data_IF_727232081733
#
_entry.id   IF_727232081733
#
_cell.length_a   1.000
_cell.length_b   1.000
_cell.length_c   1.000
_cell.angle_alpha   90.00
_cell.angle_beta   90.00
_cell.angle_gamma   90.00
#
_symmetry.space_group_name_H-M   'P 1'
#
loop_
_entity.id
_entity.type
_entity.pdbx_description
1 polymer ?
#
# COMPACT_ATOMS: atom_id res chain seq x y z
N UNK A 1 12.35 4.94 -1.58
CA UNK A 1 13.00 3.58 -0.40
C UNK A 1 14.31 3.71 -0.45
N UNK A 2 15.21 4.74 0.56
CA UNK A 2 16.66 4.67 0.57
C UNK A 2 16.91 3.36 0.93
N UNK A 3 17.74 2.63 -0.15
CA UNK A 3 18.51 1.08 0.07
C UNK A 3 18.56 -0.10 -0.57
N UNK A 4 17.26 -0.04 -1.48
CA UNK A 4 16.97 -1.24 -2.26
C UNK A 4 17.19 -0.53 -3.35
N UNK A 5 17.87 -1.11 -4.06
CA UNK A 5 18.02 -1.31 -5.41
C UNK A 5 16.77 -2.12 -6.26
N UNK A 6 16.81 -1.67 -7.53
CA UNK A 6 15.80 -2.65 -8.83
C UNK A 6 16.84 -3.58 -8.89
N UNK A 7 17.87 -4.07 -8.93
CA UNK A 7 18.73 -4.93 -8.98
C UNK A 7 18.70 -6.01 -7.71
N UNK A 8 19.29 -5.31 -6.78
CA UNK A 8 18.59 -5.93 -5.26
C UNK A 8 17.30 -6.85 -5.80
N UNK A 9 16.25 -5.92 -5.43
CA UNK A 9 14.77 -6.48 -5.73
C UNK A 9 14.53 -7.70 -6.94
N UNK A 10 15.18 -7.57 -8.14
CA UNK A 10 14.97 -8.44 -9.43
C UNK A 10 15.33 -9.68 -8.71
N UNK A 11 17.06 -9.85 -8.11
CA UNK A 11 17.28 -10.76 -7.29
C UNK A 11 16.84 -11.74 -6.13
N UNK A 12 15.96 -10.91 -5.03
CA UNK A 12 15.61 -11.18 -4.09
C UNK A 12 14.25 -12.19 -4.65
N UNK A 13 13.72 -11.72 -5.86
CA UNK A 13 12.32 -11.95 -6.25
C UNK A 13 12.68 -13.14 -7.39
N UNK A 14 14.23 -13.32 -7.78
CA UNK A 14 14.54 -14.30 -8.69
C UNK A 14 13.76 -13.96 -10.13
N UNK A 15 14.04 -12.89 -10.38
CA UNK A 15 13.70 -12.38 -11.64
C UNK A 15 15.26 -11.45 -12.83
N UNK A 16 14.62 -11.05 -13.89
CA UNK A 16 15.76 -10.69 -14.38
C UNK A 16 15.38 -8.94 -13.93
N UNK A 17 16.76 -8.03 -14.26
CA UNK A 17 16.19 -6.72 -13.81
C UNK A 17 15.25 -6.14 -14.78
N UNK A 18 15.56 -6.35 -15.89
CA UNK A 18 15.05 -6.51 -16.94
C UNK A 18 13.28 -6.45 -17.00
N UNK A 19 12.64 -7.72 -16.42
CA UNK A 19 11.38 -7.71 -16.26
C UNK A 19 11.07 -6.82 -15.23
N UNK A 20 12.21 -7.05 -13.82
CA UNK A 20 11.64 -6.36 -12.67
C UNK A 20 11.44 -4.93 -12.84
N UNK A 21 12.08 -3.92 -14.35
CA UNK A 21 12.15 -2.16 -14.84
C UNK A 21 10.68 -2.33 -15.67
N UNK A 22 10.50 -3.70 -16.48
CA UNK A 22 9.12 -3.58 -17.10
C UNK A 22 7.70 -3.34 -16.19
N UNK A 23 8.04 -4.06 -15.00
CA UNK A 23 7.11 -4.04 -13.93
C UNK A 23 6.45 -2.90 -13.28
N UNK A 24 7.85 -2.06 -12.56
CA UNK A 24 7.71 -0.87 -12.64
C UNK A 24 7.26 0.43 -13.44
N UNK A 25 7.53 -0.19 -14.53
CA UNK A 25 6.57 0.79 -16.06
C UNK A 25 5.40 0.70 -16.05
N UNK A 26 4.81 -0.33 -15.85
CA UNK A 26 3.64 -1.02 -16.06
C UNK A 26 3.63 -1.42 -17.81
N UNK A 27 5.04 -1.68 -18.17
CA UNK A 27 5.06 -2.13 -19.34
C UNK A 27 4.44 -3.92 -19.90
N UNK A 28 4.32 -4.28 -18.38
CA UNK A 28 3.99 -6.19 -18.60
C UNK A 28 2.89 -6.32 -17.47
N UNK A 29 1.75 -7.30 -18.05
CA UNK A 29 0.98 -7.59 -17.28
C UNK A 29 1.33 -8.85 -16.23
N UNK A 30 1.11 -7.93 -15.09
CA UNK A 30 2.08 -9.09 -13.92
C UNK A 30 0.99 -9.76 -13.41
N UNK A 31 1.19 -11.28 -13.33
CA UNK A 31 0.26 -12.20 -12.65
C UNK A 31 0.46 -12.24 -11.19
N UNK A 32 -0.71 -11.82 -10.50
CA UNK A 32 -1.03 -12.04 -9.43
C UNK A 32 -0.36 -12.63 -8.50
N UNK A 33 -0.12 -13.73 -8.48
CA UNK A 33 0.96 -14.62 -7.27
C UNK A 33 2.33 -13.66 -7.37
N UNK A 34 2.63 -12.78 -8.63
CA UNK A 34 3.81 -12.08 -8.64
C UNK A 34 3.52 -10.67 -7.97
N UNK A 35 2.67 -9.99 -8.20
CA UNK A 35 2.33 -9.39 -6.94
C UNK A 35 2.08 -9.31 -5.92
N UNK A 36 1.59 -10.56 -5.85
CA UNK A 36 1.52 -11.10 -3.91
C UNK A 36 2.78 -11.05 -3.72
N UNK A 37 4.08 -11.90 -4.36
CA UNK A 37 5.19 -11.54 -4.50
C UNK A 37 6.05 -10.25 -3.65
N UNK A 38 5.52 -9.50 -4.65
CA UNK A 38 6.18 -8.18 -4.44
C UNK A 38 5.66 -7.69 -3.17
N UNK A 39 4.47 -7.62 -2.98
CA UNK A 39 3.94 -6.92 -1.85
C UNK A 39 4.86 -7.35 -0.35
N UNK A 40 4.47 -8.15 -0.43
CA UNK A 40 5.64 -9.16 0.65
C UNK A 40 6.55 -9.00 0.58
N UNK A 41 7.74 -8.58 -0.39
CA UNK A 41 8.68 -8.38 -0.39
C UNK A 41 9.56 -6.69 0.49
N UNK A 42 7.85 -5.49 -0.38
CA UNK A 42 7.97 -4.76 -0.20
C UNK A 42 7.36 -4.06 1.14
N UNK A 43 6.86 -4.93 2.31
CA UNK A 43 6.27 -5.13 3.37
C UNK A 43 4.67 -4.24 2.98
N UNK A 44 4.27 -4.01 1.77
CA UNK A 44 2.65 -3.55 2.13
C UNK A 44 1.69 -4.50 1.53
N UNK A 45 0.59 -3.56 1.82
CA UNK A 45 -0.53 -4.78 1.31
C UNK A 45 -0.58 -4.85 -0.05
N UNK A 46 -1.20 -6.20 -0.83
CA UNK A 46 -0.72 -6.12 -2.34
C UNK A 46 -1.95 -5.15 -3.30
N UNK A 47 -3.05 -4.34 -2.48
CA UNK A 47 -4.05 -3.78 -2.48
C UNK A 47 -3.25 -2.16 -2.94
N UNK A 48 -2.29 -1.96 -2.35
CA UNK A 48 -1.51 -0.93 -2.21
C UNK A 48 -0.83 -0.88 -3.64
N UNK A 49 -0.13 -2.12 -4.48
CA UNK A 49 0.20 -2.13 -5.43
C UNK A 49 -0.54 -1.81 -6.87
N UNK A 50 -1.93 -2.21 -6.69
CA UNK A 50 -3.04 -2.39 -7.68
C UNK A 50 -4.06 -1.17 -7.54
N UNK A 51 -4.42 -0.71 -6.06
CA UNK A 51 -4.72 0.74 -6.40
C UNK A 51 -4.73 1.92 -7.13
N UNK A 52 -5.13 2.51 -8.36
CA UNK A 52 -4.77 3.37 -8.84
C UNK A 52 -4.55 4.48 -7.72
N UNK A 53 -3.64 5.30 -8.35
CA UNK A 53 -3.50 6.85 -7.41
C UNK A 53 -5.18 7.62 -7.58
N UNK A 54 -6.20 6.86 -7.39
CA UNK A 54 -7.21 7.82 -7.09
C UNK A 54 -7.00 8.93 -6.39
N UNK A 55 -8.02 9.78 -6.42
CA UNK A 55 -7.90 10.63 -5.37
C UNK A 55 -8.82 10.13 -4.01
N UNK A 56 -7.98 10.39 -2.54
CA UNK A 56 -8.67 9.64 -1.04
C UNK A 56 -10.23 10.12 -1.45
N UNK A 57 -10.38 9.17 -1.19
CA UNK A 57 -12.12 8.80 -0.81
C UNK A 57 -12.81 9.80 0.52
N UNK A 58 -13.01 11.31 -0.13
CA UNK A 58 -13.26 12.26 1.15
C UNK A 58 -14.04 11.71 1.49
N UNK A 59 -15.51 10.79 0.71
CA UNK A 59 -16.82 10.33 1.65
C UNK A 59 -15.93 9.08 2.57
N UNK A 60 -15.55 8.41 2.28
CA UNK A 60 -14.72 7.15 3.13
C UNK A 60 -14.04 7.90 4.55
N UNK A 61 -13.13 9.09 4.29
CA UNK A 61 -12.30 9.69 5.17
C UNK A 61 -13.11 10.44 6.43
N UNK A 62 -14.55 10.89 5.47
CA UNK A 62 -15.31 11.86 6.22
C UNK A 62 -16.10 10.83 7.13
N UNK A 63 -16.29 9.48 6.77
CA UNK A 63 -16.88 8.99 7.73
C UNK A 63 -16.26 8.25 9.22
N UNK A 64 -14.62 7.59 8.61
CA UNK A 64 -13.93 7.81 9.93
C UNK A 64 -13.74 8.56 11.01
N UNK A 65 -13.73 9.78 9.94
CA UNK A 65 -13.13 11.16 11.07
C UNK A 65 -14.45 11.31 12.17
N UNK A 66 -15.75 11.13 11.36
CA UNK A 66 -16.74 10.99 11.99
C UNK A 66 -17.23 10.19 13.21
N UNK A 67 -16.58 8.75 13.14
CA UNK A 67 -16.81 7.66 14.15
C UNK A 67 -15.61 8.36 15.04
N UNK A 68 -14.22 8.76 15.27
CA UNK A 68 -13.04 8.97 15.80
C UNK A 68 -13.38 10.27 16.63
N UNK A 69 -14.54 11.33 16.04
CA UNK A 69 -14.73 12.37 16.57
C UNK A 69 -15.81 11.83 18.16
N UNK A 70 -16.62 10.80 17.36
CA UNK A 70 -17.52 10.14 18.43
C UNK A 70 -17.00 9.58 19.67
N UNK A 71 -15.97 8.83 19.46
CA UNK A 71 -15.12 7.98 20.01
C UNK A 71 -14.69 8.91 21.22
N UNK A 72 -13.87 10.14 20.62
CA UNK A 72 -13.15 11.18 21.61
C UNK A 72 -14.19 12.00 22.41
N UNK A 73 -15.46 12.29 22.17
CA UNK A 73 -16.32 12.96 22.67
C UNK A 73 -17.09 12.08 23.88
N UNK A 74 -16.84 10.80 23.54
CA UNK A 74 -17.20 9.83 25.02
C UNK A 74 -16.18 10.02 25.97
N UNK A 75 -14.96 9.82 25.38
CA UNK A 75 -13.83 9.44 26.37
C UNK A 75 -13.30 11.02 27.40
N UNK A 76 -14.02 11.86 26.49
CA UNK A 76 -13.69 13.23 27.20
C UNK A 76 -14.85 13.15 28.20
N UNK A 77 -16.10 12.74 28.04
CA UNK A 77 -17.12 12.63 29.15
C UNK A 77 -17.14 11.18 30.37
N UNK A 78 -15.77 10.17 30.20
CA UNK A 78 -15.44 9.38 31.17
C UNK A 78 -14.78 10.43 31.91
N UNK A 79 -13.49 11.33 31.40
CA UNK A 79 -12.92 12.18 32.30
C UNK A 79 -13.26 12.89 32.85
N UNK A 80 -14.40 13.40 32.62
CA UNK A 80 -14.53 14.29 33.04
C UNK A 80 -15.73 14.11 34.55
N UNK A 81 -15.92 12.72 35.14
CA UNK A 81 -16.44 12.36 35.91
C UNK A 81 -15.18 12.49 37.26
#
# INVERSE_FOLDING_TARGET
MKGLTQENAANDLGCSLNTYTKIERGETNVPFMRLNQIAKYLGVNVADLVREAGEPDIRNIAAELLIIRNEIEAIKKMLER
#
